data_IF_237411276703
#
_entry.id   IF_237411276703
#
_cell.length_a   1.000
_cell.length_b   1.000
_cell.length_c   1.000
_cell.angle_alpha   90.00
_cell.angle_beta   90.00
_cell.angle_gamma   90.00
#
_symmetry.space_group_name_H-M   'P 1'
#
loop_
_entity.id
_entity.type
_entity.pdbx_description
1 polymer ?
#
# COMPACT_ATOMS: atom_id res chain seq x y z
N UNK A 1 13.90 3.42 -0.07
CA UNK A 1 13.25 4.52 1.09
C UNK A 1 13.98 4.43 2.42
N UNK A 2 13.02 3.81 2.82
CA UNK A 2 12.77 2.90 4.38
C UNK A 2 14.84 2.54 4.90
N UNK A 3 15.06 1.82 3.88
CA UNK A 3 16.85 1.88 4.19
C UNK A 3 17.77 2.74 4.41
N UNK A 4 17.16 4.24 3.56
CA UNK A 4 18.09 5.35 4.07
C UNK A 4 17.43 5.52 5.47
N UNK A 5 18.92 5.11 6.47
CA UNK A 5 18.75 5.33 7.56
C UNK A 5 18.80 6.96 8.06
N UNK A 6 20.04 7.90 7.85
CA UNK A 6 20.01 9.50 7.54
C UNK A 6 18.87 10.13 7.12
N UNK A 7 17.55 9.12 6.12
CA UNK A 7 16.90 10.22 6.09
C UNK A 7 15.45 9.67 7.11
N UNK A 8 15.42 8.37 7.95
CA UNK A 8 14.60 8.04 8.83
C UNK A 8 14.44 9.10 9.77
N UNK A 9 16.23 9.05 10.31
CA UNK A 9 16.78 10.06 11.32
C UNK A 9 16.24 10.99 11.21
N UNK A 10 16.28 11.63 9.74
CA UNK A 10 15.68 13.52 10.27
C UNK A 10 14.25 13.53 9.96
N UNK A 11 13.46 12.74 9.69
CA UNK A 11 11.73 12.64 9.42
C UNK A 11 11.67 12.29 10.83
N UNK A 12 12.11 11.65 11.95
CA UNK A 12 12.56 11.38 13.52
C UNK A 12 12.56 12.33 14.39
N UNK A 13 13.44 13.29 13.75
CA UNK A 13 13.73 14.55 14.40
C UNK A 13 12.94 15.89 14.20
N UNK A 14 12.08 15.77 13.16
CA UNK A 14 10.88 16.81 12.55
C UNK A 14 9.48 16.00 13.62
N UNK A 15 9.90 14.51 13.53
CA UNK A 15 7.99 14.31 14.23
C UNK A 15 8.68 13.58 15.49
N UNK A 16 8.99 14.58 16.43
CA UNK A 16 9.55 14.25 17.82
C UNK A 16 8.09 13.74 18.68
N UNK A 17 7.13 13.62 18.46
CA UNK A 17 6.12 13.04 19.10
C UNK A 17 5.79 12.14 18.66
N UNK A 18 5.86 11.40 17.13
CA UNK A 18 5.17 10.79 16.87
C UNK A 18 6.47 9.49 16.44
N UNK A 19 6.45 8.25 16.46
CA UNK A 19 8.11 6.93 16.23
C UNK A 19 7.67 6.88 14.93
N UNK A 20 8.67 7.19 14.21
CA UNK A 20 8.62 6.67 12.85
C UNK A 20 9.27 5.18 12.34
N UNK A 21 8.64 4.48 12.11
CA UNK A 21 8.72 2.84 12.21
C UNK A 21 8.92 2.83 10.63
N UNK A 22 9.76 1.50 10.00
CA UNK A 22 9.37 0.60 9.38
C UNK A 22 8.53 0.06 9.07
N UNK A 23 7.67 -0.74 7.99
CA UNK A 23 6.75 -1.72 8.02
C UNK A 23 7.18 -3.18 8.96
N UNK A 24 8.52 -3.59 8.80
CA UNK A 24 9.12 -4.37 9.02
C UNK A 24 8.84 -5.10 10.48
N UNK A 25 9.11 -3.63 11.24
CA UNK A 25 9.18 -3.54 12.84
C UNK A 25 7.02 -3.92 12.95
N UNK A 26 6.41 -3.88 12.70
CA UNK A 26 5.04 -4.23 12.26
C UNK A 26 4.53 -5.73 11.88
N UNK A 27 5.78 -6.34 10.98
CA UNK A 27 5.36 -7.62 10.52
C UNK A 27 5.08 -7.51 9.09
N UNK A 28 5.56 -6.69 8.33
CA UNK A 28 5.45 -5.91 6.71
C UNK A 28 6.61 -5.79 6.29
N UNK A 29 7.45 -6.60 5.43
CA UNK A 29 8.56 -6.55 4.60
C UNK A 29 8.49 -5.56 4.18
N UNK A 30 9.51 -4.47 4.18
CA UNK A 30 9.81 -3.24 3.47
C UNK A 30 9.78 -3.52 2.23
N UNK A 31 10.37 -4.23 1.46
CA UNK A 31 10.50 -4.50 -0.08
C UNK A 31 9.19 -5.15 -0.50
N UNK A 32 8.15 -6.16 -0.08
CA UNK A 32 7.49 -6.92 -0.31
C UNK A 32 5.43 -5.70 -0.25
N UNK A 33 5.81 -4.80 0.31
CA UNK A 33 4.04 -4.73 0.44
C UNK A 33 3.75 -3.64 -0.26
N UNK A 34 4.12 -3.43 -1.56
CA UNK A 34 3.37 -3.06 -2.69
C UNK A 34 3.09 -4.32 -3.50
N UNK A 35 3.73 -5.35 -3.50
CA UNK A 35 3.15 -6.74 -4.24
C UNK A 35 2.27 -7.18 -3.59
N UNK A 36 2.65 -6.74 -2.33
CA UNK A 36 1.28 -7.40 -1.35
C UNK A 36 0.04 -6.89 -1.13
N UNK A 37 0.03 -5.47 -1.93
CA UNK A 37 -0.97 -4.44 -1.98
C UNK A 37 -1.72 -4.88 -3.20
N UNK A 38 -1.09 -5.04 -4.25
CA UNK A 38 -1.86 -6.13 -5.20
C UNK A 38 -2.08 -6.86 -5.63
N UNK A 39 -1.70 -8.03 -4.47
CA UNK A 39 -2.04 -9.31 -4.07
C UNK A 39 -4.12 -9.00 -3.38
N UNK A 40 -3.61 -7.96 -2.46
CA UNK A 40 -5.27 -7.26 -2.57
C UNK A 40 -5.94 -6.91 -3.14
N UNK A 41 -5.54 -5.95 -3.99
CA UNK A 41 -6.33 -5.32 -4.77
C UNK A 41 -6.81 -6.70 -5.95
N UNK A 42 -6.34 -7.63 -6.44
CA UNK A 42 -6.78 -8.74 -7.26
C UNK A 42 -8.20 -9.57 -5.70
N UNK A 43 -7.58 -10.05 -4.90
CA UNK A 43 -8.56 -10.65 -3.74
C UNK A 43 -9.95 -9.59 -3.75
N UNK A 44 -9.80 -8.54 -3.72
CA UNK A 44 -11.30 -7.67 -3.54
C UNK A 44 -11.80 -7.31 -5.20
N UNK A 45 -10.95 -7.73 -6.12
CA UNK A 45 -11.56 -7.42 -7.12
C UNK A 45 -12.53 -8.79 -7.64
N UNK A 46 -12.08 -10.16 -7.21
CA UNK A 46 -12.53 -11.62 -6.94
C UNK A 46 -13.73 -11.14 -6.33
N UNK A 47 -13.66 -11.08 -4.91
CA UNK A 47 -15.01 -10.52 -3.90
C UNK A 47 -15.99 -9.08 -4.36
N UNK A 48 -15.76 -8.36 -5.76
CA UNK A 48 -16.46 -7.42 -6.48
C UNK A 48 -16.75 -6.13 -5.37
N UNK A 49 -15.28 -5.78 -4.66
CA UNK A 49 -15.35 -4.79 -3.28
C UNK A 49 -14.81 -3.61 -4.10
N UNK A 50 -14.84 -2.62 -3.99
CA UNK A 50 -14.45 -1.60 -4.83
C UNK A 50 -12.62 -1.29 -3.90
N UNK A 51 -12.26 -1.29 -4.58
CA UNK A 51 -10.47 -1.17 -3.82
C UNK A 51 -9.95 0.42 -3.98
N UNK A 52 -10.67 1.17 -4.87
CA UNK A 52 -10.46 2.63 -4.82
C UNK A 52 -11.07 3.43 -3.39
N UNK A 53 -10.00 4.49 -3.43
CA UNK A 53 -10.39 5.51 -2.30
C UNK A 53 -10.69 7.28 -3.12
N UNK A 54 -11.88 6.99 -3.43
CA UNK A 54 -12.10 8.50 -3.71
C UNK A 54 -11.24 9.62 -2.89
N UNK A 55 -11.09 9.86 -1.90
CA UNK A 55 -10.83 10.75 -1.06
C UNK A 55 -9.56 11.00 -0.92
N UNK A 56 -8.78 9.84 -1.73
CA UNK A 56 -7.14 9.66 -1.92
C UNK A 56 -7.15 9.74 -3.44
N UNK A 57 -8.05 9.30 -4.48
CA UNK A 57 -8.11 9.25 -5.89
C UNK A 57 -8.10 10.13 -6.86
N UNK A 58 -9.01 11.49 -5.70
CA UNK A 58 -10.30 12.17 -7.07
C UNK A 58 -11.46 11.94 -7.83
N UNK A 59 -11.37 9.99 -7.57
CA UNK A 59 -12.21 9.76 -8.40
C UNK A 59 -13.78 10.01 -7.64
N UNK A 60 -14.72 10.20 -8.90
CA UNK A 60 -16.26 10.73 -8.42
C UNK A 60 -17.13 9.39 -7.72
N UNK A 61 -16.39 8.61 -7.40
CA UNK A 61 -16.79 7.23 -7.19
C UNK A 61 -16.62 6.23 -6.69
N UNK A 62 -16.78 5.19 -5.95
CA UNK A 62 -15.99 3.55 -5.47
C UNK A 62 -16.27 3.09 -6.36
N UNK A 63 -15.34 2.40 -7.24
CA UNK A 63 -15.45 1.58 -8.39
C UNK A 63 -14.04 0.29 -8.16
N UNK A 64 -14.61 -0.44 -8.73
CA UNK A 64 -13.65 -1.65 -8.63
C UNK A 64 -12.26 -1.86 -9.28
N UNK A 65 -11.33 -2.18 -9.10
CA UNK A 65 -10.00 -1.55 -9.96
C UNK A 65 -9.47 -2.97 -10.11
N UNK A 66 -8.62 -2.97 -11.65
CA UNK A 66 -8.30 -4.49 -12.15
C UNK A 66 -9.24 -5.17 -13.31
N UNK A 67 -9.14 -6.25 -14.08
CA UNK A 67 -9.40 -6.68 -15.05
C UNK A 67 -8.80 -8.04 -14.78
N UNK A 68 -10.39 -8.89 -15.13
CA UNK A 68 -9.60 -10.67 -14.98
C UNK A 68 -9.55 -11.20 -16.40
N UNK A 69 -8.10 -11.60 -16.77
CA UNK A 69 -7.51 -11.99 -17.93
C UNK A 69 -7.40 -13.63 -17.33
N UNK A 70 -8.14 -14.72 -18.21
CA UNK A 70 -8.13 -16.05 -18.30
C UNK A 70 -6.88 -16.42 -18.55
N UNK A 71 -6.21 -17.47 -17.69
CA UNK A 71 -4.92 -18.08 -18.50
C UNK A 71 -5.26 -18.53 -20.21
N UNK A 72 -4.34 -18.94 -21.09
CA UNK A 72 -4.11 -19.24 -22.03
C UNK A 72 -3.75 -20.66 -21.35
N UNK A 73 -5.29 -21.40 -21.75
CA UNK A 73 -4.69 -22.64 -22.20
C UNK A 73 -4.10 -23.45 -22.86
#
# INVERSE_FOLDING_TARGET
GSHNLYLKERIQNLLVTIPVMTTAEVGVDVDFKEAIAFAVLAYWHSLKIPSNLPEVTGAKAKVMLGEIHQPII
#
